data_IF_221756997601
#
_entry.id   IF_221756997601
#
_cell.length_a   1.000
_cell.length_b   1.000
_cell.length_c   1.000
_cell.angle_alpha   90.00
_cell.angle_beta   90.00
_cell.angle_gamma   90.00
#
_symmetry.space_group_name_H-M   'P 1'
#
loop_
_entity.id
_entity.type
_entity.pdbx_description
1 polymer ?
#
# COMPACT_ATOMS: atom_id res chain seq x y z
N UNK A 1 2.67 -4.14 5.93
CA UNK A 1 1.56 -5.50 5.53
C UNK A 1 2.04 -6.21 6.75
N UNK A 2 0.68 -6.73 7.43
CA UNK A 2 1.10 -7.93 8.32
C UNK A 2 0.18 -9.37 8.14
N UNK A 3 1.47 -9.96 8.04
CA UNK A 3 0.39 -11.87 8.07
C UNK A 3 0.35 -12.05 9.47
N UNK A 4 -1.05 -12.91 9.15
CA UNK A 4 -1.71 -13.55 10.26
C UNK A 4 -1.92 -14.61 10.26
N UNK A 5 -1.77 -16.24 11.31
CA UNK A 5 -1.76 -16.91 10.69
C UNK A 5 -3.05 -17.54 11.75
N UNK A 6 -4.18 -18.24 10.90
CA UNK A 6 -5.19 -18.35 11.47
C UNK A 6 -5.40 -19.81 12.43
N UNK A 7 -4.34 -20.61 12.47
CA UNK A 7 -4.35 -22.21 13.19
C UNK A 7 -2.86 -22.08 13.27
N UNK A 8 -2.73 -22.40 14.79
CA UNK A 8 -1.09 -23.45 15.15
C UNK A 8 -1.38 -25.21 14.70
N UNK A 9 -0.16 -25.06 13.78
CA UNK A 9 -0.36 -26.36 13.20
C UNK A 9 -0.55 -26.66 11.74
N UNK A 10 -0.89 -28.27 11.66
CA UNK A 10 -1.47 -28.79 10.48
C UNK A 10 -2.74 -28.39 10.18
N UNK A 11 -3.20 -28.11 8.87
CA UNK A 11 -4.55 -28.38 8.77
C UNK A 11 -5.41 -29.93 8.49
N UNK A 12 -6.04 -30.47 9.04
CA UNK A 12 -6.81 -31.36 8.71
C UNK A 12 -8.13 -31.06 7.55
N UNK A 13 -7.92 -31.76 6.59
CA UNK A 13 -8.99 -31.42 5.60
C UNK A 13 -9.76 -32.71 5.78
N UNK A 14 -10.82 -32.08 5.97
CA UNK A 14 -11.85 -33.24 6.42
C UNK A 14 -13.00 -33.55 4.96
N UNK A 15 -12.78 -34.75 4.38
CA UNK A 15 -14.11 -34.52 3.03
C UNK A 15 -15.15 -34.17 3.62
N UNK A 16 -15.58 -33.52 2.63
CA UNK A 16 -17.28 -32.70 2.74
C UNK A 16 -17.53 -31.95 3.63
N UNK A 17 -16.60 -31.31 4.02
CA UNK A 17 -16.72 -30.24 5.13
C UNK A 17 -17.55 -29.12 4.77
N UNK A 18 -17.11 -28.87 4.06
CA UNK A 18 -18.47 -28.02 3.35
C UNK A 18 -19.50 -28.32 2.51
N UNK A 19 -20.64 -28.26 2.75
CA UNK A 19 -21.86 -28.66 1.97
C UNK A 19 -22.01 -28.13 0.91
N UNK A 20 -22.49 -28.76 -0.40
CA UNK A 20 -22.61 -28.63 -2.22
C UNK A 20 -23.09 -27.00 -1.55
N UNK A 21 -23.02 -26.05 -2.23
CA UNK A 21 -23.40 -24.89 -2.24
C UNK A 21 -24.53 -24.82 -3.03
N UNK A 22 -25.94 -24.57 -3.05
CA UNK A 22 -26.81 -24.59 -3.23
C UNK A 22 -27.43 -23.88 -4.89
N UNK A 23 -26.52 -24.76 -6.13
CA UNK A 23 -26.64 -24.16 -7.02
C UNK A 23 -25.96 -22.85 -7.19
N UNK A 24 -25.85 -22.14 -8.74
CA UNK A 24 -25.99 -20.72 -8.97
C UNK A 24 -26.90 -19.97 -8.16
N UNK A 25 -26.49 -19.44 -6.81
CA UNK A 25 -27.43 -18.17 -6.56
C UNK A 25 -26.94 -17.15 -7.83
N UNK A 26 -28.21 -16.45 -8.04
CA UNK A 26 -27.81 -15.13 -8.99
C UNK A 26 -27.38 -13.86 -7.64
N UNK A 27 -25.85 -14.05 -7.80
CA UNK A 27 -24.99 -13.21 -7.46
C UNK A 27 -25.48 -11.81 -7.41
N UNK A 28 -26.49 -11.24 -8.15
CA UNK A 28 -26.81 -9.98 -7.78
C UNK A 28 -28.34 -9.98 -7.35
N UNK A 29 -28.74 -11.19 -6.94
CA UNK A 29 -30.05 -10.55 -6.01
C UNK A 29 -29.72 -9.97 -4.72
N UNK A 30 -30.02 -9.30 -4.58
CA UNK A 30 -30.25 -8.71 -3.20
C UNK A 30 -30.36 -9.30 -2.40
N UNK A 31 -29.67 -9.17 -0.86
CA UNK A 31 -30.14 -10.34 0.27
C UNK A 31 -31.67 -9.66 0.98
N UNK A 32 -32.61 -10.37 1.21
CA UNK A 32 -34.18 -10.34 1.85
C UNK A 32 -33.56 -8.71 2.65
N UNK A 33 -34.70 -8.20 2.52
CA UNK A 33 -34.78 -6.64 3.52
C UNK A 33 -33.36 -6.26 3.45
N UNK A 34 -33.04 -6.18 2.16
CA UNK A 34 -32.22 -4.74 1.43
C UNK A 34 -33.05 -4.24 1.43
N UNK A 35 -32.82 -2.50 1.99
CA UNK A 35 -33.74 -1.22 1.79
C UNK A 35 -33.63 -0.81 0.14
N UNK A 36 -34.55 -0.11 0.07
CA UNK A 36 -34.34 0.22 -1.01
C UNK A 36 -33.88 1.65 -1.47
N UNK A 37 -33.13 1.52 -2.55
CA UNK A 37 -32.04 2.48 -2.74
C UNK A 37 -32.51 3.90 -2.73
N UNK A 38 -31.77 4.49 -1.67
CA UNK A 38 -31.06 5.43 -1.74
C UNK A 38 -30.81 6.75 -2.56
N UNK A 39 -31.25 7.88 -2.88
CA UNK A 39 -30.80 8.51 -4.27
C UNK A 39 -29.42 9.33 -3.33
N UNK A 40 -28.39 8.70 -4.84
CA UNK A 40 -27.01 8.83 -4.80
C UNK A 40 -26.51 10.14 -4.70
N UNK A 41 -25.89 10.79 -4.15
CA UNK A 41 -25.05 12.02 -3.92
C UNK A 41 -24.28 11.96 -5.32
N UNK A 42 -23.79 12.44 -6.14
CA UNK A 42 -22.48 12.56 -6.66
C UNK A 42 -21.49 13.62 -6.85
N UNK A 43 -20.16 13.11 -6.35
CA UNK A 43 -19.37 14.65 -6.04
C UNK A 43 -18.89 14.94 -7.18
N UNK A 44 -19.15 15.94 -7.88
CA UNK A 44 -18.87 15.96 -9.36
C UNK A 44 -16.98 16.40 -9.44
N UNK A 45 -16.81 17.63 -8.73
CA UNK A 45 -15.16 17.83 -8.70
C UNK A 45 -14.54 17.83 -6.69
N UNK A 46 -13.76 17.55 -6.97
CA UNK A 46 -13.13 17.44 -5.96
C UNK A 46 -11.18 18.02 -5.80
N UNK A 47 -10.85 19.11 -5.04
CA UNK A 47 -9.75 19.86 -5.13
C UNK A 47 -8.83 19.27 -3.65
N UNK A 48 -7.56 18.62 -4.20
CA UNK A 48 -7.12 17.98 -2.79
C UNK A 48 -5.43 18.49 -2.53
N UNK A 49 -4.99 19.89 -2.14
CA UNK A 49 -3.08 19.61 -2.55
C UNK A 49 -3.00 19.08 -0.79
N UNK A 50 -1.61 18.16 -1.50
CA UNK A 50 -1.47 17.69 -0.63
C UNK A 50 0.49 17.90 -0.31
N UNK A 51 0.73 18.74 0.26
CA UNK A 51 2.40 19.04 0.21
C UNK A 51 2.88 18.10 1.40
N UNK A 52 3.49 17.34 0.68
CA UNK A 52 4.71 16.11 1.66
C UNK A 52 5.93 16.89 1.75
N UNK A 53 6.05 16.90 3.15
CA UNK A 53 7.39 17.26 3.11
C UNK A 53 8.29 15.61 3.71
N UNK A 54 9.60 15.74 2.90
CA UNK A 54 10.01 13.98 2.72
C UNK A 54 10.72 14.62 4.07
N UNK A 55 10.84 13.99 5.46
CA UNK A 55 11.61 13.58 6.64
C UNK A 55 12.76 12.88 5.61
N UNK A 56 13.97 13.39 6.78
CA UNK A 56 15.34 13.15 6.36
C UNK A 56 15.58 11.86 7.04
N UNK A 57 15.20 10.47 6.69
CA UNK A 57 14.43 9.51 7.60
C UNK A 57 15.63 8.82 7.32
N UNK A 58 16.54 8.86 6.26
CA UNK A 58 18.08 8.32 6.26
C UNK A 58 19.04 9.71 6.29
N UNK A 59 19.18 9.92 7.53
CA UNK A 59 20.82 10.73 7.66
C UNK A 59 21.96 9.93 7.37
N UNK A 60 22.67 10.48 7.26
CA UNK A 60 24.14 9.98 6.73
C UNK A 60 24.02 8.14 7.91
N UNK A 61 24.00 7.39 7.09
CA UNK A 61 23.80 6.40 8.21
C UNK A 61 25.03 5.60 8.69
N UNK A 62 25.77 5.18 10.13
CA UNK A 62 26.70 5.27 10.18
C UNK A 62 28.01 4.62 8.85
N UNK A 63 28.87 6.54 8.99
CA UNK A 63 29.81 5.78 7.77
C UNK A 63 30.68 4.41 7.86
N UNK A 64 30.70 3.60 7.61
CA UNK A 64 31.23 2.32 8.55
C UNK A 64 32.80 2.41 7.56
N UNK A 65 33.60 2.75 8.55
CA UNK A 65 34.90 3.80 8.84
C UNK A 65 35.44 2.95 7.73
N UNK A 66 35.45 2.64 6.55
CA UNK A 66 36.71 2.62 5.68
C UNK A 66 37.45 3.70 5.77
N UNK A 67 38.65 3.46 5.58
CA UNK A 67 39.81 4.09 6.02
C UNK A 67 39.94 4.45 4.04
N UNK A 68 39.63 6.05 4.00
CA UNK A 68 40.34 6.92 2.78
C UNK A 68 41.65 6.21 2.70
N UNK A 69 41.56 5.85 1.19
CA UNK A 69 43.50 6.18 0.84
C UNK A 69 43.94 7.49 1.02
N UNK A 70 44.29 7.86 0.98
CA UNK A 70 45.08 9.91 0.65
C UNK A 70 45.13 9.81 -0.84
N UNK A 71 44.40 9.68 -1.74
CA UNK A 71 45.02 10.66 -2.82
C UNK A 71 43.83 10.49 -4.06
N UNK A 72 43.32 12.32 -4.32
CA UNK A 72 42.78 12.97 -5.44
C UNK A 72 41.50 12.61 -6.34
N UNK A 73 40.26 13.28 -6.17
CA UNK A 73 39.76 12.91 -7.03
C UNK A 73 38.66 14.32 -7.01
N UNK A 74 38.22 15.25 -7.95
CA UNK A 74 37.28 16.23 -7.68
C UNK A 74 35.58 15.78 -7.23
N UNK A 75 34.95 16.41 -5.95
CA UNK A 75 33.29 15.63 -5.97
C UNK A 75 32.53 15.68 -6.44
N UNK A 76 31.41 14.47 -6.44
CA UNK A 76 30.74 13.91 -7.41
C UNK A 76 29.59 15.37 -7.64
N UNK A 77 28.97 15.41 -8.75
CA UNK A 77 27.99 17.12 -8.96
C UNK A 77 27.05 16.89 -7.82
N UNK A 78 27.09 17.93 -7.04
CA UNK A 78 25.77 18.69 -6.30
C UNK A 78 24.53 18.28 -7.45
N UNK A 79 23.85 17.66 -7.41
CA UNK A 79 22.31 17.80 -7.91
C UNK A 79 21.55 19.29 -7.34
N UNK A 80 21.93 20.67 -7.79
CA UNK A 80 20.44 21.62 -7.73
C UNK A 80 19.13 21.31 -7.94
N UNK A 81 18.68 21.01 -7.30
CA UNK A 81 17.16 21.66 -7.31
C UNK A 81 16.72 22.73 -7.95
N UNK A 82 16.93 23.29 -9.38
CA UNK A 82 16.87 24.33 -10.01
C UNK A 82 15.04 24.11 -10.15
N UNK A 83 14.28 24.44 -9.61
CA UNK A 83 12.77 24.41 -10.27
C UNK A 83 12.89 25.42 -11.70
N UNK A 84 12.57 25.17 -12.83
CA UNK A 84 12.39 25.62 -13.95
C UNK A 84 10.72 26.64 -13.67
N UNK A 85 10.32 27.40 -14.62
CA UNK A 85 9.15 28.07 -14.26
C UNK A 85 8.65 27.71 -16.01
N UNK A 86 7.40 27.13 -15.52
CA UNK A 86 6.72 26.46 -17.10
C UNK A 86 5.51 25.94 -16.30
#
# INVERSE_FOLDING_TARGET
>A
PRVRWLAPGPLRVLPGHFGVPRGERDRLRPPPGLPPPCPRLVLRDLSLTWALFGGRDFGPGPTHSRPRPRSAGPAPPRWRNRGGPG
#
